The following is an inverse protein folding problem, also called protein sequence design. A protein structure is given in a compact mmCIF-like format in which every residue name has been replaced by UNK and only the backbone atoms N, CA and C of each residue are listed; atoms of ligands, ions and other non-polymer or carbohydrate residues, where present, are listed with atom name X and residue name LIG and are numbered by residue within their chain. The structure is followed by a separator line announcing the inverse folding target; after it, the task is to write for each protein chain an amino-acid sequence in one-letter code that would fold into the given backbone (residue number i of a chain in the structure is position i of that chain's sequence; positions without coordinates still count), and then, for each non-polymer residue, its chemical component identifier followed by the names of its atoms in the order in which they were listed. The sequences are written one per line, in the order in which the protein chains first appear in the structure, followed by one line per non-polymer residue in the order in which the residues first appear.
data_IF_283506014862
#
_entry.id   IF_283506014862
#
_cell.length_a   1.000
_cell.length_b   1.000
_cell.length_c   1.000
_cell.angle_alpha   90.00
_cell.angle_beta   90.00
_cell.angle_gamma   90.00
#
_symmetry.space_group_name_H-M   'P 1'
#
loop_
_entity.id
_entity.type
_entity.pdbx_description
1 polymer ?
#
# COMPACT_ATOMS: atom_id res chain seq x y z
N UNK A 1 -28.36 -16.66 10.35
CA UNK A 1 -28.49 -15.40 10.44
C UNK A 1 -27.51 -14.83 11.98
N UNK A 2 -27.74 -15.79 13.04
CA UNK A 2 -26.49 -15.49 14.30
C UNK A 2 -25.17 -15.03 14.02
N UNK A 3 -24.90 -15.95 12.76
CA UNK A 3 -23.53 -15.64 11.77
C UNK A 3 -22.86 -14.31 11.39
N UNK A 4 -23.96 -13.66 10.56
CA UNK A 4 -23.97 -12.66 9.75
C UNK A 4 -24.42 -11.25 10.79
N UNK A 5 -24.82 -11.26 12.28
CA UNK A 5 -24.71 -9.92 12.90
C UNK A 5 -23.61 -9.91 13.65
N UNK A 6 -22.53 -11.06 13.99
CA UNK A 6 -21.70 -11.58 14.58
C UNK A 6 -20.67 -10.80 13.27
N UNK A 7 -20.23 -10.91 12.14
CA UNK A 7 -19.56 -10.60 11.05
C UNK A 7 -20.06 -8.88 11.01
N UNK A 8 -20.95 -8.76 10.85
CA UNK A 8 -21.28 -7.33 11.05
C UNK A 8 -20.75 -6.38 12.53
N UNK A 9 -21.20 -7.20 13.28
CA UNK A 9 -20.32 -6.43 14.51
C UNK A 9 -18.78 -6.33 14.33
N UNK A 10 -18.28 -7.15 14.51
CA UNK A 10 -16.52 -7.11 14.53
C UNK A 10 -16.69 -6.63 12.91
N UNK A 11 -16.91 -5.92 12.02
CA UNK A 11 -16.69 -5.24 11.08
C UNK A 11 -17.05 -3.36 11.47
N UNK A 12 -18.13 -3.49 11.78
CA UNK A 12 -18.22 -2.21 12.70
C UNK A 12 -17.59 -1.76 13.48
N UNK A 13 -17.21 -2.60 14.91
CA UNK A 13 -15.82 -2.45 15.51
C UNK A 13 -14.74 -1.81 15.36
N UNK A 14 -14.16 -2.89 14.10
CA UNK A 14 -12.75 -2.50 13.60
C UNK A 14 -12.72 -1.37 12.99
N UNK A 15 -13.54 -0.62 12.01
CA UNK A 15 -14.10 0.36 11.51
C UNK A 15 -13.94 1.36 12.34
N UNK A 16 -14.69 1.86 13.71
CA UNK A 16 -14.76 2.37 14.90
C UNK A 16 -13.61 2.86 15.50
N UNK A 17 -12.85 1.67 15.31
CA UNK A 17 -11.75 1.35 15.71
C UNK A 17 -10.67 2.19 15.08
N UNK A 18 -10.33 1.51 14.05
CA UNK A 18 -9.43 2.41 12.72
C UNK A 18 -9.68 3.74 12.71
N UNK A 19 -10.65 4.51 12.32
CA UNK A 19 -11.37 6.12 11.87
C UNK A 19 -11.19 6.36 13.50
N UNK A 20 -11.27 6.07 15.03
CA UNK A 20 -10.84 6.67 16.01
C UNK A 20 -9.33 7.40 16.18
N UNK A 21 -8.69 5.90 15.60
CA UNK A 21 -7.19 6.21 15.67
C UNK A 21 -6.62 6.62 14.54
N UNK A 22 -7.46 6.89 13.47
CA UNK A 22 -6.95 8.05 12.15
C UNK A 22 -7.51 9.19 12.74
N UNK A 23 -8.39 9.55 13.84
CA UNK A 23 -8.06 11.29 14.44
C UNK A 23 -7.77 11.15 15.09
N UNK A 24 -7.19 10.38 16.40
CA UNK A 24 -6.33 11.09 17.41
C UNK A 24 -4.88 10.87 16.88
N UNK A 25 -4.57 10.12 15.90
CA UNK A 25 -3.14 10.67 15.07
C UNK A 25 -3.21 11.81 14.42
N UNK A 26 -4.26 11.80 13.81
CA UNK A 26 -4.20 12.96 12.80
C UNK A 26 -4.09 14.30 13.39
N UNK A 27 -4.56 14.68 14.33
CA UNK A 27 -4.50 15.38 16.00
C UNK A 27 -2.74 16.01 15.73
N UNK A 28 -2.03 15.03 15.71
CA UNK A 28 -0.63 14.96 15.31
C UNK A 28 -0.16 15.91 14.72
N UNK A 29 -0.69 15.82 13.16
CA UNK A 29 -0.10 16.18 11.82
C UNK A 29 -0.25 17.92 12.00
N UNK A 30 0.88 18.25 11.70
CA UNK A 30 0.92 20.18 11.37
C UNK A 30 1.61 20.62 10.54
N UNK A 31 2.22 19.58 9.60
CA UNK A 31 3.34 20.04 8.62
C UNK A 31 2.84 18.73 7.16
N UNK A 32 3.23 19.21 6.24
CA UNK A 32 3.33 18.49 4.99
C UNK A 32 4.10 17.29 4.91
N UNK A 33 5.33 17.39 5.84
CA UNK A 33 6.35 16.69 6.11
C UNK A 33 5.99 15.32 7.48
N UNK A 34 5.00 16.08 8.32
CA UNK A 34 4.01 15.19 9.19
C UNK A 34 3.14 13.86 8.34
N UNK A 35 2.88 14.77 7.18
CA UNK A 35 1.55 14.21 6.84
C UNK A 35 2.19 13.10 5.74
N UNK A 36 3.01 13.10 4.96
CA UNK A 36 3.88 13.09 3.97
C UNK A 36 4.62 11.17 4.19
N UNK A 37 5.53 11.75 5.35
CA UNK A 37 6.30 10.93 5.78
C UNK A 37 6.64 10.51 7.65
N UNK A 38 5.44 11.15 8.27
CA UNK A 38 5.42 11.42 9.50
C UNK A 38 6.85 11.98 10.36
N UNK A 39 7.34 12.63 9.70
CA UNK A 39 8.30 13.80 9.99
C UNK A 39 9.50 13.07 10.22
N UNK A 40 9.57 11.78 9.05
CA UNK A 40 10.64 10.86 9.20
C UNK A 40 10.89 10.18 10.58
N UNK A 41 10.19 10.32 11.71
CA UNK A 41 9.84 9.57 12.78
C UNK A 41 9.53 8.28 13.41
N UNK A 42 9.01 7.26 12.36
CA UNK A 42 8.71 6.26 11.95
C UNK A 42 10.19 5.27 11.76
N UNK A 43 10.03 4.46 12.85
CA UNK A 43 11.13 3.47 12.82
C UNK A 43 11.28 2.37 11.88
N UNK A 44 12.03 2.19 10.94
CA UNK A 44 12.44 1.23 9.89
C UNK A 44 11.34 -0.52 9.61
N UNK A 45 10.78 -0.72 10.85
CA UNK A 45 10.22 -1.96 11.21
C UNK A 45 8.71 -1.60 10.70
N UNK A 46 8.63 -0.33 11.42
CA UNK A 46 7.05 -0.14 11.57
C UNK A 46 6.89 0.36 9.95
N UNK A 47 7.62 1.29 9.47
CA UNK A 47 7.65 1.56 8.09
C UNK A 47 7.79 0.60 7.26
N UNK A 48 8.03 -0.56 7.66
CA UNK A 48 8.37 -1.88 6.63
C UNK A 48 6.20 -2.41 6.57
N UNK A 49 6.16 -2.72 7.86
CA UNK A 49 4.78 -3.21 8.26
C UNK A 49 3.59 -2.43 7.59
N UNK A 50 4.08 -0.96 7.77
CA UNK A 50 2.86 -0.43 6.63
C UNK A 50 3.19 -0.41 5.62
N UNK A 51 4.64 -0.62 4.63
CA UNK A 51 4.87 -0.68 3.10
C UNK A 51 4.06 -2.07 2.82
N UNK A 52 4.02 -3.44 3.60
CA UNK A 52 3.21 -4.40 3.14
C UNK A 52 2.09 -4.57 3.52
N UNK A 53 1.18 -3.89 4.81
CA UNK A 53 -0.12 -3.60 4.87
C UNK A 53 -0.95 -3.25 3.33
N UNK A 54 0.00 -2.66 2.82
CA UNK A 54 -0.46 -1.62 1.71
C UNK A 54 -0.05 -2.27 0.26
N UNK A 55 0.50 -3.07 0.74
CA UNK A 55 0.62 -4.15 -0.72
C UNK A 55 -0.48 -5.36 -0.43
N UNK A 56 -0.64 -5.71 0.57
CA UNK A 56 -1.70 -6.57 0.64
C UNK A 56 -3.33 -5.61 0.46
N UNK A 57 -4.17 -6.77 -0.36
CA UNK A 57 -5.04 -6.35 -1.21
C UNK A 57 -5.72 -7.05 -1.43
N UNK A 58 -6.76 -6.76 -2.77
CA UNK A 58 -7.72 -7.88 -3.20
C UNK A 58 -7.10 -9.15 -3.60
N UNK A 59 -6.17 -8.42 -4.12
CA UNK A 59 -4.69 -9.76 -5.00
C UNK A 59 -4.85 -10.82 -3.63
N UNK A 60 -4.28 -10.32 -2.52
CA UNK A 60 -3.98 -11.61 -1.82
C UNK A 60 -5.19 -12.11 -1.00
N UNK A 61 -6.69 -11.36 -0.92
CA UNK A 61 -7.40 -12.50 -0.67
C UNK A 61 -8.42 -13.39 -2.08
N UNK A 62 -8.52 -12.64 -3.11
CA UNK A 62 -8.79 -13.17 -3.65
C UNK A 62 -8.04 -13.97 -5.27
N UNK A 63 -7.08 -12.67 -5.30
CA UNK A 63 -6.57 -13.26 -7.20
C UNK A 63 -5.24 -14.20 -6.69
N UNK A 64 -4.59 -14.23 -5.88
CA UNK A 64 -3.54 -15.80 -5.41
C UNK A 64 -3.93 -16.68 -5.09
N UNK A 65 -5.29 -17.06 -3.99
CA UNK A 65 -5.88 -18.06 -3.76
C UNK A 65 -6.57 -18.18 -5.52
N UNK A 66 -6.80 -17.46 -6.17
CA UNK A 66 -7.76 -17.57 -7.29
C UNK A 66 -6.52 -18.43 -8.09
N UNK A 67 -5.97 -18.00 -8.37
CA UNK A 67 -4.68 -18.51 -9.42
C UNK A 67 -3.98 -19.89 -8.92
N UNK A 68 -4.14 -20.03 -7.34
CA UNK A 68 -3.43 -21.18 -6.81
C UNK A 68 -4.55 -22.43 -7.27
N UNK A 69 -5.75 -22.05 -7.08
CA UNK A 69 -6.48 -22.86 -7.27
C UNK A 69 -7.61 -23.16 -9.22
N UNK A 70 -6.49 -22.31 -9.88
CA UNK A 70 -6.62 -22.50 -11.08
C UNK A 70 -5.32 -23.38 -11.82
N UNK A 71 -4.14 -22.69 -11.17
CA UNK A 71 -2.69 -23.59 -11.78
C UNK A 71 -1.83 -24.26 -10.84
N UNK A 72 -2.74 -24.67 -9.67
CA UNK A 72 -2.07 -25.73 -8.87
C UNK A 72 -0.98 -25.40 -7.99
N UNK A 73 0.13 -26.23 -7.54
CA UNK A 73 0.85 -25.73 -6.72
C UNK A 73 1.86 -25.18 -7.27
N UNK A 74 1.93 -24.44 -8.65
CA UNK A 74 3.21 -23.85 -9.25
C UNK A 74 2.96 -22.54 -8.41
N UNK A 75 1.80 -21.78 -8.18
CA UNK A 75 1.58 -20.73 -7.47
C UNK A 75 2.67 -20.43 -6.76
N UNK A 76 3.20 -21.72 -5.97
CA UNK A 76 4.18 -21.24 -4.92
C UNK A 76 5.05 -20.79 -5.28
N UNK A 77 5.97 -20.13 -6.52
CA UNK A 77 6.76 -19.70 -7.60
C UNK A 77 6.02 -18.02 -7.24
N UNK A 78 5.07 -17.80 -7.40
CA UNK A 78 4.82 -16.48 -6.94
C UNK A 78 4.79 -16.26 -5.84
N UNK A 79 4.75 -16.54 -4.52
CA UNK A 79 4.60 -16.40 -3.20
C UNK A 79 6.28 -16.32 -3.08
N UNK A 80 6.87 -17.17 -3.53
CA UNK A 80 8.53 -17.13 -3.34
C UNK A 80 9.56 -16.03 -3.45
N UNK A 81 8.50 -15.72 -5.16
CA UNK A 81 9.22 -14.36 -6.03
C UNK A 81 8.84 -13.29 -5.19
N UNK A 82 7.77 -13.31 -4.79
CA UNK A 82 7.08 -11.87 -3.57
C UNK A 82 8.11 -11.61 -2.96
N UNK A 83 7.87 -13.20 -1.51
CA UNK A 83 9.21 -12.87 -0.58
C UNK A 83 10.19 -12.34 -0.88
N UNK A 84 11.35 -12.74 -1.76
CA UNK A 84 12.55 -12.98 -2.42
C UNK A 84 12.11 -11.41 -2.42
N UNK A 85 11.82 -11.07 -3.73
CA UNK A 85 11.72 -9.65 -3.93
C UNK A 85 11.47 -8.01 -3.23
N UNK A 86 10.60 -9.25 -2.12
CA UNK A 86 10.99 -7.84 -1.14
C UNK A 86 11.74 -7.76 -0.14
N UNK A 87 12.13 -8.74 0.42
CA UNK A 87 13.18 -9.13 1.56
C UNK A 87 14.72 -8.63 0.62
N UNK A 88 14.82 -8.31 -0.55
CA UNK A 88 15.88 -7.66 -1.48
C UNK A 88 15.88 -6.40 -1.43
N UNK A 89 14.30 -5.92 -1.75
CA UNK A 89 14.54 -4.42 -2.11
C UNK A 89 14.31 -3.99 -0.69
N UNK A 90 13.99 -4.24 0.14
CA UNK A 90 14.29 -3.69 2.03
C UNK A 90 15.56 -3.96 2.33
N UNK A 91 16.39 -4.73 2.09
CA UNK A 91 17.54 -5.20 2.66
C UNK A 91 18.81 -3.91 1.44
N UNK A 92 18.43 -4.10 -0.09
CA UNK A 92 19.08 -2.90 -0.74
C UNK A 92 19.06 -1.98 -1.26
N UNK A 93 17.42 -1.55 -1.21
CA UNK A 93 17.13 -0.26 -1.50
C UNK A 93 16.24 0.52 -0.89
N UNK A 94 15.84 0.18 0.03
CA UNK A 94 15.20 0.84 1.00
C UNK A 94 15.86 2.16 1.81
N UNK A 95 16.91 1.26 2.16
CA UNK A 95 18.21 2.31 3.00
C UNK A 95 18.62 3.57 1.90
N UNK A 96 19.31 3.21 1.04
CA UNK A 96 19.75 4.17 0.07
C UNK A 96 18.07 5.53 -0.31
N UNK A 97 17.19 4.91 -0.70
CA UNK A 97 16.63 5.65 -1.26
C UNK A 97 16.03 6.21 0.36
N UNK A 98 15.75 5.85 0.92
CA UNK A 98 15.38 6.93 2.18
C UNK A 98 16.47 8.03 2.76
N UNK A 99 17.48 7.84 2.62
CA UNK A 99 19.29 8.93 2.50
C UNK A 99 19.13 9.75 1.77
N UNK A 100 18.65 9.26 0.66
CA UNK A 100 19.17 9.99 -1.11
C UNK A 100 17.41 11.09 -0.65
N UNK A 101 16.29 10.31 -0.30
CA UNK A 101 15.06 11.80 -0.04
C UNK A 101 15.10 12.29 1.25
N UNK A 102 16.11 11.94 2.08
CA UNK A 102 16.89 12.96 3.36
C UNK A 102 17.72 14.44 2.65
N UNK A 103 18.76 13.37 1.83
CA UNK A 103 19.81 14.56 1.19
C UNK A 103 18.71 15.46 0.25
N UNK A 104 18.26 15.17 -0.54
CA UNK A 104 17.39 15.75 -1.71
C UNK A 104 15.69 16.97 -0.82
N UNK A 105 15.81 16.59 0.68
CA UNK A 105 14.79 16.93 1.04
C UNK A 105 13.19 16.81 0.38
N UNK A 106 13.29 15.72 0.03
CA UNK A 106 11.84 15.52 -0.84
C UNK A 106 10.82 14.58 -0.10
N UNK A 107 9.74 14.46 -0.36
CA UNK A 107 8.94 13.41 0.07
C UNK A 107 8.12 12.47 -0.50
N UNK A 108 8.24 12.71 -2.39
CA UNK A 108 7.63 12.01 -2.83
C UNK A 108 8.91 11.02 -3.42
N UNK A 109 8.73 9.74 -4.35
CA UNK A 109 9.82 9.44 -5.36
C UNK A 109 9.33 10.07 -6.55
N UNK A 110 8.30 10.97 -7.02
CA UNK A 110 8.52 11.97 -8.44
C UNK A 110 9.26 13.04 -7.92
N UNK A 111 8.91 13.62 -6.81
CA UNK A 111 9.89 14.28 -6.89
C UNK A 111 11.34 14.24 -7.20
N UNK A 112 11.59 13.35 -6.24
CA UNK A 112 13.30 12.61 -5.59
C UNK A 112 13.79 12.13 -7.15
N UNK A 113 13.08 11.68 -8.48
CA UNK A 113 13.36 11.70 -9.76
C UNK A 113 13.76 12.85 -10.39
N UNK A 114 12.90 14.32 -9.73
CA UNK A 114 12.87 15.36 -10.65
C UNK A 114 14.09 16.35 -10.31
N UNK A 115 14.46 16.23 -9.05
CA UNK A 115 15.88 16.71 -8.12
C UNK A 115 17.24 16.10 -8.97
N UNK A 116 16.85 15.10 -8.72
CA UNK A 116 18.23 13.96 -9.59
C UNK A 116 18.41 14.16 -10.83
N UNK A 117 17.42 14.22 -11.65
CA UNK A 117 17.97 14.21 -13.22
C UNK A 117 17.69 15.94 -13.48
N UNK A 118 17.97 16.57 -12.96
CA UNK A 118 18.49 18.63 -13.58
C UNK A 118 17.64 18.51 -14.66
N UNK A 119 17.98 19.03 -15.87
CA UNK A 119 17.14 18.95 -16.92
C UNK A 119 15.67 18.56 -17.28
N UNK A 120 15.84 17.05 -17.59
CA UNK A 120 15.23 16.07 -17.97
C UNK A 120 14.34 15.82 -16.48
N UNK A 121 14.52 16.45 -15.28
CA UNK A 121 13.71 16.03 -13.88
C UNK A 121 12.21 16.59 -14.48
N UNK A 122 11.86 17.72 -15.01
CA UNK A 122 10.76 18.44 -14.49
C UNK A 122 10.12 17.53 -15.84
N UNK A 123 10.63 16.93 -17.03
CA UNK A 123 9.32 15.85 -17.84
C UNK A 123 9.21 14.04 -17.38
N UNK A 124 10.93 13.83 -16.90
CA UNK A 124 10.37 12.55 -15.74
C UNK A 124 8.95 12.58 -14.53
N UNK A 125 9.26 14.13 -13.94
CA UNK A 125 8.48 13.79 -12.90
C UNK A 125 6.53 13.81 -13.87
N UNK A 126 6.36 14.81 -14.62
CA UNK A 126 4.99 14.50 -15.46
C UNK A 126 4.46 12.67 -16.37
N UNK A 127 5.49 12.15 -16.35
CA UNK A 127 5.46 11.20 -17.09
C UNK A 127 5.55 10.09 -15.87
N UNK A 128 6.42 9.97 -14.83
CA UNK A 128 6.11 9.06 -13.66
C UNK A 128 4.18 9.25 -13.01
N UNK A 129 4.27 10.66 -12.76
CA UNK A 129 2.81 11.10 -12.24
C UNK A 129 1.94 10.28 -12.81
N UNK A 130 1.81 10.61 -14.20
CA UNK A 130 0.78 10.17 -15.30
C UNK A 130 0.56 8.52 -14.98
N UNK A 131 1.76 7.90 -15.11
CA UNK A 131 1.68 6.51 -15.04
C UNK A 131 1.45 6.02 -13.39
N UNK A 132 1.62 6.90 -12.56
CA UNK A 132 1.05 6.61 -11.02
C UNK A 132 -0.08 6.53 -11.09
N UNK A 133 -0.95 7.59 -11.63
CA UNK A 133 -2.15 8.09 -11.37
C UNK A 133 -3.40 6.72 -12.73
N UNK A 134 -2.42 6.99 -13.94
CA UNK A 134 -2.92 5.83 -14.76
C UNK A 134 -3.20 4.32 -14.20
N UNK A 135 -1.98 3.89 -13.40
CA UNK A 135 -2.47 2.26 -12.80
C UNK A 135 -2.68 2.19 -11.75
N UNK A 136 -2.93 3.49 -11.06
CA UNK A 136 -3.81 3.77 -9.46
C UNK A 136 -4.73 3.67 -9.62
N UNK A 137 -5.76 4.05 -11.07
CA UNK A 137 -6.88 3.78 -11.37
C UNK A 137 -7.83 2.67 -11.65
N UNK A 138 -6.80 1.81 -12.02
CA UNK A 138 -7.24 0.04 -12.13
C UNK A 138 -7.02 -0.76 -10.81
N UNK A 139 -5.98 -0.06 -9.90
CA UNK A 139 -5.46 -0.36 -8.52
C UNK A 139 -6.63 -0.38 -7.57
N UNK A 140 -7.52 0.71 -7.42
CA UNK A 140 -8.72 1.55 -6.76
C UNK A 140 -10.02 0.26 -7.65
N UNK A 141 -9.83 0.58 -8.43
CA UNK A 141 -10.93 -0.33 -9.07
C UNK A 141 -11.30 -2.43 -8.80
N UNK A 142 -10.04 -2.52 -9.33
CA UNK A 142 -9.95 -3.99 -8.25
C UNK A 142 -10.14 -4.22 -7.24
N UNK A 143 -9.73 -3.03 -6.12
CA UNK A 143 -10.11 -2.75 -4.53
C UNK A 143 -11.54 -3.08 -4.11
N UNK A 144 -12.80 -1.98 -5.11
CA UNK A 144 -14.09 -1.79 -5.18
C UNK A 144 -14.85 -3.36 -5.60
N UNK A 145 -13.92 -4.10 -6.79
CA UNK A 145 -14.42 -5.26 -7.50
C UNK A 145 -14.05 -6.39 -6.20
N UNK A 146 -13.11 -6.38 -5.24
CA UNK A 146 -12.56 -7.57 -4.51
C UNK A 146 -13.17 -7.15 -2.97
N UNK A 147 -13.37 -5.61 -2.96
CA UNK A 147 -14.31 -5.82 -1.45
C UNK A 147 -16.28 -5.99 -1.92
N UNK A 148 -16.53 -5.74 -2.99
CA UNK A 148 -17.82 -5.83 -3.46
C UNK A 148 -18.24 -7.51 -3.68
N UNK A 149 -17.65 -8.33 -4.14
CA UNK A 149 -17.46 -9.99 -4.29
C UNK A 149 -17.51 -10.32 -2.92
N UNK A 150 -16.85 -10.09 -1.76
CA UNK A 150 -16.70 -10.59 -0.52
C UNK A 150 -18.12 -9.90 0.03
N UNK A 151 -18.30 -8.63 0.00
CA UNK A 151 -19.58 -8.43 0.49
C UNK A 151 -21.00 -9.69 -0.12
N UNK A 152 -21.12 -9.45 -1.36
CA UNK A 152 -21.91 -10.13 -2.12
C UNK A 152 -21.77 -11.31 -1.52
N UNK A 153 -20.60 -12.53 -1.46
CA UNK A 153 -20.31 -13.74 -0.85
C UNK A 153 -20.92 -14.06 0.23
N UNK A 154 -21.20 -13.03 1.16
CA UNK A 154 -20.76 -13.27 2.60
C UNK A 154 -22.28 -13.18 3.11
N UNK A 155 -22.93 -11.85 2.78
CA UNK A 155 -24.43 -11.32 2.99
C UNK A 155 -25.26 -11.57 1.69
N UNK A 156 -24.99 -11.54 0.22
CA UNK A 156 -26.21 -11.74 -0.79
C UNK A 156 -25.97 -10.10 -1.08
N UNK A 157 -25.51 -8.82 -1.12
CA UNK A 157 -25.57 -7.79 -1.13
C UNK A 157 -24.68 -7.32 -2.71
#
# INVERSE_FOLDING_TARGET
MGSQIGIITVMVVYVILLVSWGIFQGRKVRTGDDFAIAGRKLPGWAAALSERATGESSWALLGLPGAAYAMGLTEIWTALGCVAGIITAWALIAWRLRDEAEKYKVSTFTQYISVKHGECGRILRIISSLAIVFFFFFYVGAQFLGGGKTLHTLFGL
#
